data_IF_923301281660
#
_entry.id   IF_923301281660
#
_cell.length_a   1.000
_cell.length_b   1.000
_cell.length_c   1.000
_cell.angle_alpha   90.00
_cell.angle_beta   90.00
_cell.angle_gamma   90.00
#
_symmetry.space_group_name_H-M   'P 1'
#
loop_
_entity.id
_entity.type
_entity.pdbx_description
1 polymer ?
#
# COMPACT_ATOMS: atom_id res chain seq x y z
N UNK A 1 -16.48 3.27 -9.06
CA UNK A 1 -15.23 3.01 -9.21
C UNK A 1 -14.37 1.79 -8.04
N UNK A 2 -14.20 0.59 -8.78
CA UNK A 2 -14.01 -0.95 -7.98
C UNK A 2 -12.99 -0.04 -6.81
N UNK A 3 -13.65 0.07 -5.55
CA UNK A 3 -12.65 0.34 -4.59
C UNK A 3 -12.05 -1.00 -4.47
N UNK A 4 -10.24 -0.44 -4.44
CA UNK A 4 -9.07 -1.15 -4.27
C UNK A 4 -8.87 -1.05 -2.95
N UNK A 5 -8.74 -2.29 -1.62
CA UNK A 5 -8.64 -1.88 -0.10
C UNK A 5 -7.21 -1.58 -0.31
N UNK A 6 -6.04 -1.97 -0.71
CA UNK A 6 -4.69 -1.18 -0.82
C UNK A 6 -4.77 0.34 -1.51
N UNK A 7 -5.71 0.74 -1.84
CA UNK A 7 -5.65 2.18 -2.47
C UNK A 7 -5.63 3.46 -1.24
N UNK A 8 -4.66 3.93 -0.61
CA UNK A 8 -4.82 5.24 0.19
C UNK A 8 -4.99 6.56 -0.37
N UNK A 9 -5.42 6.40 -1.66
CA UNK A 9 -5.66 7.99 -2.05
C UNK A 9 -3.67 8.88 -2.40
N UNK A 10 -4.47 10.24 -1.76
CA UNK A 10 -3.82 11.40 -1.96
C UNK A 10 -2.59 11.76 -0.92
N UNK A 11 -1.86 10.08 -0.26
CA UNK A 11 -1.37 10.33 0.83
C UNK A 11 0.51 10.78 0.25
N UNK A 12 1.21 11.22 0.94
CA UNK A 12 2.32 11.25 0.51
C UNK A 12 3.28 10.58 0.34
N UNK A 13 4.57 10.21 0.01
CA UNK A 13 5.47 9.44 -0.12
C UNK A 13 5.98 9.03 0.76
N UNK A 14 6.28 9.67 1.63
CA UNK A 14 6.83 9.43 3.56
C UNK A 14 5.77 8.46 4.24
N UNK A 15 4.57 9.50 4.20
CA UNK A 15 3.36 8.81 4.83
C UNK A 15 3.20 7.02 3.81
N UNK A 16 3.46 6.68 2.69
CA UNK A 16 3.07 5.30 1.88
C UNK A 16 4.79 4.62 2.45
N UNK A 17 5.88 4.88 2.51
CA UNK A 17 7.07 4.85 3.22
C UNK A 17 7.09 4.16 4.73
N UNK A 18 6.16 5.10 5.08
CA UNK A 18 6.17 4.85 6.79
C UNK A 18 4.98 3.36 7.15
N UNK A 19 4.31 3.59 6.44
CA UNK A 19 3.65 2.23 6.23
C UNK A 19 3.82 1.09 6.23
N UNK A 20 4.51 0.55 4.92
CA UNK A 20 5.60 -0.12 4.69
C UNK A 20 6.60 -0.46 5.36
N UNK A 21 7.02 0.47 6.26
CA UNK A 21 8.12 -0.35 6.86
C UNK A 21 7.46 -0.45 8.18
N UNK A 22 6.10 0.33 8.66
CA UNK A 22 5.66 -0.45 9.84
C UNK A 22 5.29 -1.48 10.07
N UNK A 23 4.91 -1.73 8.74
CA UNK A 23 4.61 -3.68 8.43
C UNK A 23 5.74 -4.38 8.72
N UNK A 24 7.05 -4.17 8.11
CA UNK A 24 7.96 -4.54 8.28
C UNK A 24 8.36 -6.17 7.25
N UNK A 25 7.65 -6.22 6.52
CA UNK A 25 7.15 -7.76 5.37
C UNK A 25 7.81 -7.20 4.06
N UNK A 26 8.65 -8.33 3.48
CA UNK A 26 8.65 -8.37 2.27
C UNK A 26 7.84 -8.75 1.06
N UNK A 27 7.42 -7.67 0.21
CA UNK A 27 6.27 -8.10 -0.19
C UNK A 27 5.26 -7.44 0.07
N UNK A 28 4.66 -6.46 1.35
CA UNK A 28 4.41 -5.50 1.86
C UNK A 28 3.92 -4.60 0.48
N UNK A 29 2.46 -3.74 0.47
CA UNK A 29 2.70 -3.00 -0.80
C UNK A 29 0.88 -2.44 -0.20
N UNK A 30 1.01 -1.26 -1.05
CA UNK A 30 0.30 -0.13 -1.08
C UNK A 30 0.08 0.62 -2.80
N UNK A 31 -1.54 1.18 -3.17
CA UNK A 31 -1.63 2.00 -3.84
C UNK A 31 -1.85 3.34 -3.56
N UNK A 32 -1.16 5.01 -4.24
CA UNK A 32 -1.20 6.26 -3.69
C UNK A 32 -1.18 7.12 -4.93
N UNK A 33 -1.95 7.88 -5.07
CA UNK A 33 -1.82 8.88 -6.69
C UNK A 33 -0.47 9.42 -6.15
N UNK A 34 -0.31 9.83 -7.80
CA UNK A 34 1.40 10.39 -7.83
C UNK A 34 1.03 11.75 -7.19
N UNK A 35 2.23 12.10 -6.50
CA UNK A 35 2.18 13.82 -6.40
C UNK A 35 2.55 14.64 -7.30
N UNK A 36 3.07 14.02 -8.26
CA UNK A 36 3.85 15.05 -9.43
C UNK A 36 2.77 14.99 -10.72
N UNK A 37 2.34 13.76 -10.64
CA UNK A 37 1.26 13.79 -12.15
C UNK A 37 -0.20 13.36 -12.07
N UNK A 38 -1.21 13.87 -12.45
CA UNK A 38 -2.76 14.00 -12.02
C UNK A 38 -3.09 13.08 -13.33
N UNK A 39 -3.74 11.98 -11.90
CA UNK A 39 -4.49 10.65 -12.97
C UNK A 39 -3.18 9.48 -13.24
N UNK A 40 -2.25 9.54 -12.32
CA UNK A 40 -1.03 8.88 -12.48
C UNK A 40 -1.03 8.34 -10.70
N UNK A 41 -1.19 6.57 -10.56
CA UNK A 41 -1.02 5.81 -9.55
C UNK A 41 0.75 5.90 -9.27
N UNK A 42 0.75 5.27 -7.79
CA UNK A 42 2.01 4.85 -7.50
C UNK A 42 1.98 3.41 -7.00
N UNK A 43 2.14 2.52 -7.72
CA UNK A 43 2.38 0.92 -6.54
C UNK A 43 3.64 1.08 -5.98
N UNK A 44 3.55 1.25 -4.57
CA UNK A 44 5.14 1.12 -3.33
C UNK A 44 4.89 -0.38 -3.38
N UNK A 45 6.16 -1.05 -3.10
CA UNK A 45 6.37 -2.17 -2.50
C UNK A 45 7.58 -2.19 -1.65
N UNK A 46 7.19 -2.89 -0.44
CA UNK A 46 8.38 -2.60 0.66
C UNK A 46 9.25 -4.03 0.12
N UNK A 47 10.94 -3.97 -0.47
CA UNK A 47 11.32 -5.13 -0.38
C UNK A 47 12.81 -4.88 0.50
N UNK A 48 13.18 -5.75 1.65
CA UNK A 48 14.24 -5.14 1.91
C UNK A 48 15.02 -7.05 2.59
N UNK A 49 15.66 -6.64 3.39
CA UNK A 49 16.58 -8.21 3.90
C UNK A 49 17.22 -8.02 5.08
N UNK A 50 17.54 -8.93 6.23
CA UNK A 50 18.13 -8.58 6.86
C UNK A 50 19.10 -8.71 6.58
N UNK A 51 20.17 -7.96 6.66
CA UNK A 51 21.63 -7.56 6.87
C UNK A 51 22.69 -7.35 7.66
N UNK A 52 23.36 -8.39 8.31
CA UNK A 52 24.07 -8.27 9.77
C UNK A 52 23.08 -7.99 10.50
N UNK A 53 21.91 -9.02 11.20
CA UNK A 53 21.22 -8.65 12.12
C UNK A 53 20.21 -6.94 11.97
N UNK A 54 20.56 -5.75 10.68
CA UNK A 54 20.01 -5.08 10.63
C UNK A 54 19.15 -5.09 9.97
N UNK A 55 17.60 -4.80 9.41
CA UNK A 55 17.08 -5.23 8.59
C UNK A 55 17.09 -3.41 7.61
N UNK A 56 17.26 -3.69 6.15
CA UNK A 56 17.52 -2.47 5.52
C UNK A 56 16.47 -2.99 4.87
N UNK A 57 15.41 -2.08 4.47
CA UNK A 57 13.97 -1.72 3.28
C UNK A 57 14.09 -0.94 2.61
N UNK A 58 14.05 -1.43 1.08
CA UNK A 58 14.04 -0.43 0.23
C UNK A 58 12.33 0.06 -0.13
N UNK A 59 11.98 1.15 -0.58
CA UNK A 59 10.56 1.06 -1.22
C UNK A 59 10.79 0.99 -2.69
N UNK A 60 10.38 1.02 -3.74
CA UNK A 60 10.03 0.50 -4.79
C UNK A 60 8.92 1.03 -5.28
N UNK A 61 8.69 1.97 -5.66
CA UNK A 61 7.71 2.71 -6.92
C UNK A 61 7.46 2.47 -7.75
N UNK A 62 6.78 1.98 -8.56
CA UNK A 62 6.08 1.60 -9.78
C UNK A 62 5.35 2.66 -10.27
N UNK A 63 5.36 3.66 -10.90
CA UNK A 63 4.15 4.40 -11.55
C UNK A 63 2.79 3.42 -12.63
N UNK A 64 1.76 3.93 -12.26
CA UNK A 64 0.63 2.82 -13.05
C UNK A 64 -0.39 3.98 -13.17
N UNK A 65 -0.75 3.90 -14.60
CA UNK A 65 -1.42 4.78 -15.60
C UNK A 65 -2.66 4.22 -16.34
N UNK A 66 -3.51 4.79 -16.27
CA UNK A 66 -4.64 4.33 -17.27
C UNK A 66 -4.65 5.23 -18.51
N UNK A 67 -4.25 4.64 -19.89
CA UNK A 67 -4.58 4.82 -21.05
C UNK A 67 -5.92 5.15 -21.32
N UNK A 68 -6.20 5.85 -22.72
CA UNK A 68 -7.30 6.22 -22.79
C UNK A 68 -8.57 5.33 -23.21
N UNK A 69 -7.99 4.31 -23.41
CA UNK A 69 -8.74 3.47 -23.59
C UNK A 69 -9.30 2.84 -22.94
N UNK A 70 -8.86 3.26 -21.47
CA UNK A 70 -9.51 2.73 -20.34
C UNK A 70 -8.39 1.83 -19.78
N UNK A 71 -7.67 1.33 -20.49
CA UNK A 71 -6.95 -0.20 -20.04
C UNK A 71 -5.88 0.60 -18.71
N UNK A 72 -5.52 -0.26 -17.90
CA UNK A 72 -4.47 0.21 -16.65
C UNK A 72 -3.12 -0.55 -17.36
N UNK A 73 -2.16 0.32 -17.31
CA UNK A 73 -0.41 -0.55 -17.26
C UNK A 73 0.18 0.43 -16.44
N UNK A 74 1.32 -0.84 -15.68
CA UNK A 74 2.45 -0.36 -15.26
C UNK A 74 3.48 0.22 -16.03
N UNK A 75 4.09 1.15 -15.81
CA UNK A 75 5.49 1.73 -16.50
C UNK A 75 6.47 1.17 -16.09
N UNK A 76 6.90 0.36 -17.45
CA UNK A 76 8.20 -0.38 -17.58
C UNK A 76 9.27 -0.37 -18.20
N UNK A 77 10.66 -0.21 -17.62
CA UNK A 77 11.76 -0.54 -18.40
C UNK A 77 11.49 -0.32 -19.81
N UNK A 78 12.85 0.37 -20.66
CA UNK A 78 12.59 0.54 -22.16
C UNK A 78 12.79 -1.03 -22.77
N UNK A 79 12.06 -1.27 -23.30
CA UNK A 79 12.41 -2.76 -24.21
C UNK A 79 11.58 -3.97 -23.47
N UNK A 80 10.82 -3.46 -22.56
CA UNK A 80 10.13 -4.60 -21.77
C UNK A 80 8.44 -4.30 -22.26
N UNK A 81 8.14 -5.54 -22.41
CA UNK A 81 6.68 -5.86 -23.45
C UNK A 81 5.61 -5.32 -22.19
N UNK A 82 4.86 -3.95 -22.32
CA UNK A 82 4.09 -3.19 -21.46
C UNK A 82 2.93 -4.20 -21.49
N UNK A 83 2.20 -4.25 -20.33
CA UNK A 83 0.94 -4.97 -20.24
C UNK A 83 -0.58 -4.24 -19.78
N UNK A 84 -1.19 -4.36 -20.28
CA UNK A 84 -2.28 -3.59 -20.12
C UNK A 84 -3.91 -4.47 -19.58
N UNK A 85 -4.14 -4.06 -18.62
CA UNK A 85 -5.37 -4.71 -17.89
C UNK A 85 -6.88 -4.11 -17.58
N UNK A 86 -7.73 -4.54 -18.06
CA UNK A 86 -9.26 -3.35 -18.02
C UNK A 86 -9.48 -3.47 -16.71
N UNK A 87 -8.69 -4.06 -15.70
CA UNK A 87 -8.87 -3.39 -13.94
C UNK A 87 -7.86 -3.58 -13.60
N UNK A 88 -7.38 -2.57 -12.38
CA UNK A 88 -6.29 -2.54 -11.90
C UNK A 88 -6.13 -3.81 -10.61
N UNK A 89 -7.53 -4.24 -10.15
CA UNK A 89 -7.27 -5.61 -9.15
C UNK A 89 -6.99 -6.63 -10.49
N UNK A 90 -6.97 -6.63 -11.45
CA UNK A 90 -6.40 -7.85 -12.73
C UNK A 90 -4.44 -7.86 -12.52
N UNK A 91 -3.95 -6.09 -12.22
CA UNK A 91 -2.86 -5.83 -12.47
C UNK A 91 -2.26 -6.42 -11.47
N UNK A 92 -3.00 -5.72 -9.84
CA UNK A 92 -2.42 -6.31 -9.15
C UNK A 92 -2.30 -7.61 -8.37
N UNK A 93 -3.65 -8.60 -8.96
CA UNK A 93 -3.27 -10.20 -9.06
C UNK A 93 -1.85 -11.00 -10.29
N UNK A 94 -1.80 -9.81 -11.65
CA UNK A 94 -0.50 -10.27 -12.07
C UNK A 94 0.78 -10.28 -11.28
N UNK A 95 0.64 -9.45 -11.02
CA UNK A 95 1.98 -8.67 -9.79
C UNK A 95 2.34 -9.56 -8.86
N UNK A 96 1.17 -10.49 -8.54
CA UNK A 96 0.93 -11.43 -7.34
C UNK A 96 2.13 -12.67 -7.49
N UNK A 97 1.88 -12.73 -9.10
CA UNK A 97 2.87 -13.99 -9.17
C UNK A 97 4.51 -13.68 -9.26
N UNK A 98 5.08 -14.92 -9.52
CA UNK A 98 6.57 -14.48 -9.21
C UNK A 98 7.17 -14.69 -10.65
N UNK A 99 8.27 -13.66 -11.33
CA UNK A 99 8.48 -13.65 -12.93
C UNK A 99 7.61 -12.16 -13.61
N UNK A 100 7.10 -11.87 -12.45
CA UNK A 100 6.47 -10.58 -12.93
C UNK A 100 7.51 -8.93 -14.00
N UNK A 101 8.49 -9.18 -13.58
CA UNK A 101 9.00 -7.71 -13.68
C UNK A 101 9.20 -6.71 -12.99
N UNK A 102 8.82 -7.65 -11.51
CA UNK A 102 9.26 -6.51 -10.24
C UNK A 102 9.73 -7.16 -9.80
N UNK A 103 10.24 -6.34 -8.65
CA UNK A 103 11.48 -6.59 -7.30
C UNK A 103 11.20 -8.12 -6.77
N UNK A 104 9.57 -8.17 -5.62
CA UNK A 104 9.35 -9.00 -5.48
C UNK A 104 7.77 -8.89 -5.53
N UNK A 105 7.60 -10.75 -5.32
CA UNK A 105 5.51 -10.68 -5.61
C UNK A 105 4.77 -10.04 -4.49
N UNK A 106 3.82 -9.46 -4.98
CA UNK A 106 2.73 -8.39 -4.13
C UNK A 106 2.33 -9.62 -3.29
N UNK A 107 2.40 -9.66 -1.62
CA UNK A 107 2.26 -10.46 -1.10
C UNK A 107 1.12 -10.46 0.32
N UNK A 108 1.82 -8.96 1.25
CA UNK A 108 0.75 -8.50 1.91
C UNK A 108 0.36 -7.06 1.39
N UNK A 109 -1.02 -7.23 1.22
CA UNK A 109 -1.58 -5.89 1.20
C UNK A 109 -1.67 -5.13 2.47
N UNK A 110 -1.28 -3.85 2.64
CA UNK A 110 -1.50 -2.73 3.67
C UNK A 110 -2.58 -1.86 2.84
N UNK A 111 -3.64 -2.32 3.44
CA UNK A 111 -4.86 -1.55 3.48
C UNK A 111 -4.94 -0.13 4.12
N UNK A 112 -5.74 0.77 3.73
CA UNK A 112 -6.16 2.04 4.21
C UNK A 112 -7.11 1.93 5.81
N UNK A 113 -6.45 1.71 7.01
CA UNK A 113 -7.22 1.70 8.22
C UNK A 113 -8.58 3.10 7.94
N UNK A 114 -9.38 2.28 7.46
CA UNK A 114 -11.10 2.71 7.45
C UNK A 114 -10.87 3.27 8.88
N UNK A 115 -11.06 4.69 9.51
CA UNK A 115 -11.03 5.58 10.60
C UNK A 115 -12.54 5.70 10.90
N UNK A 116 -13.34 4.03 11.02
CA UNK A 116 -14.48 4.11 11.68
C UNK A 116 -14.58 5.15 13.06
N UNK A 117 -15.18 6.16 13.22
CA UNK A 117 -15.59 7.18 13.81
C UNK A 117 -15.54 6.09 15.10
N UNK A 118 -14.93 6.62 16.16
CA UNK A 118 -14.83 6.14 17.66
C UNK A 118 -16.66 5.60 17.89
N UNK A 119 -16.82 4.63 18.45
CA UNK A 119 -17.48 3.77 19.40
C UNK A 119 -17.27 3.09 20.59
N UNK A 120 -16.52 4.80 21.19
CA UNK A 120 -15.80 4.47 22.46
C UNK A 120 -16.66 5.31 23.29
N UNK A 121 -17.69 5.33 23.93
CA UNK A 121 -18.05 5.52 24.97
C UNK A 121 -18.01 5.00 26.31
N UNK A 122 -17.14 4.79 27.13
CA UNK A 122 -16.38 4.40 27.99
C UNK A 122 -16.38 5.77 29.04
N UNK A 123 -17.32 6.06 30.41
CA UNK A 123 -17.25 6.37 31.24
C UNK A 123 -16.47 6.04 31.87
N UNK A 124 -15.34 5.84 32.54
CA UNK A 124 -14.72 5.05 33.39
C UNK A 124 -15.20 5.89 34.74
N UNK A 125 -15.41 5.24 36.12
CA UNK A 125 -16.20 6.30 37.02
C UNK A 125 -14.92 5.78 38.27
N UNK A 126 -13.61 6.47 38.82
CA UNK A 126 -13.31 6.54 40.03
C UNK A 126 -13.95 6.54 41.19
N UNK A 127 -14.13 5.72 42.11
CA UNK A 127 -13.89 5.78 43.20
C UNK A 127 -14.39 4.80 44.15
N UNK A 128 -14.28 3.59 44.08
CA UNK A 128 -14.16 2.58 46.02
C UNK A 128 -14.00 3.10 46.80
N UNK A 129 -15.07 2.81 47.98
CA UNK A 129 -15.01 3.08 49.23
C UNK A 129 -14.47 4.20 49.85
N UNK A 130 -15.50 4.94 50.81
CA UNK A 130 -14.87 5.21 52.70
C UNK A 130 -16.40 5.49 52.87
N UNK A 131 -17.16 4.76 54.08
CA UNK A 131 -17.97 5.08 54.90
C UNK A 131 -18.24 3.72 55.67
N UNK A 132 -17.53 3.67 56.66
CA UNK A 132 -19.05 3.00 58.23
C UNK A 132 -18.17 3.72 58.99
N UNK A 133 -19.09 4.38 59.84
CA UNK A 133 -19.56 3.17 60.99
C UNK A 133 -20.72 2.34 61.22
#
# INVERSE_FOLDING_TARGET
MDAVAVYHGKISRETGEKLLLATGLDGSYLLRDSESVPGVYCLCVLNGSFFFHRYQGYIYTYRVSQTETGSWSAETAPGVHKRFFRKIKNLISAFQKPDQGIVIPLQYPVEKKCSVRSAQGTPEDPDVFLKAP
#
